data_IF_486799403043
#
_entry.id   IF_486799403043
#
_cell.length_a   1.000
_cell.length_b   1.000
_cell.length_c   1.000
_cell.angle_alpha   90.00
_cell.angle_beta   90.00
_cell.angle_gamma   90.00
#
_symmetry.space_group_name_H-M   'P 1'
#
loop_
_entity.id
_entity.type
_entity.pdbx_description
1 polymer ?
#
# COMPACT_ATOMS: atom_id res chain seq x y z
N UNK A 1 33.58 4.85 -11.70
CA UNK A 1 32.61 3.85 -12.74
C UNK A 1 31.10 4.55 -12.15
N UNK A 2 30.54 4.65 -12.94
CA UNK A 2 29.33 5.32 -12.61
C UNK A 2 28.61 3.45 -13.04
N UNK A 3 27.78 3.24 -12.33
CA UNK A 3 26.76 2.44 -12.53
C UNK A 3 26.09 2.64 -13.30
N UNK A 4 25.75 1.95 -14.99
CA UNK A 4 24.84 2.46 -15.79
C UNK A 4 23.62 2.26 -14.93
N UNK A 5 22.33 2.89 -14.83
CA UNK A 5 21.11 2.80 -14.46
C UNK A 5 20.45 1.35 -15.40
N UNK A 6 20.51 0.60 -15.13
CA UNK A 6 19.42 -0.89 -15.56
C UNK A 6 18.61 -0.73 -15.44
N UNK A 7 17.38 -0.33 -16.31
CA UNK A 7 16.01 -0.49 -16.30
C UNK A 7 15.69 -0.94 -15.41
N UNK A 8 14.34 -0.67 -14.86
CA UNK A 8 13.55 -1.45 -13.63
C UNK A 8 13.21 -2.58 -14.93
N UNK A 9 13.51 -4.13 -14.04
CA UNK A 9 12.96 -5.07 -14.92
C UNK A 9 11.49 -5.30 -15.34
N UNK A 10 10.74 -5.18 -16.03
CA UNK A 10 9.26 -5.27 -16.09
C UNK A 10 8.17 -5.82 -15.55
N UNK A 11 8.75 -6.44 -14.56
CA UNK A 11 8.00 -7.46 -13.28
C UNK A 11 8.10 -6.28 -11.89
N UNK A 12 8.69 -5.64 -11.91
CA UNK A 12 9.25 -4.73 -10.41
C UNK A 12 8.59 -3.30 -10.82
N UNK A 13 6.77 -3.15 -9.93
CA UNK A 13 6.24 -2.08 -9.83
C UNK A 13 6.60 -0.78 -9.35
N UNK A 14 7.31 -1.03 -8.31
CA UNK A 14 7.74 -0.31 -7.17
C UNK A 14 8.37 -0.60 -6.14
N UNK A 15 9.30 0.41 -5.69
CA UNK A 15 10.50 0.33 -4.59
C UNK A 15 10.30 1.20 -3.62
N UNK A 16 11.01 1.17 -2.01
CA UNK A 16 10.40 1.73 -1.00
C UNK A 16 10.75 1.57 0.18
N UNK A 17 11.86 1.65 0.58
CA UNK A 17 12.53 1.15 2.04
C UNK A 17 13.44 -0.29 1.66
N UNK A 18 13.07 -1.01 1.84
CA UNK A 18 13.06 -2.70 2.08
C UNK A 18 12.29 -3.11 1.32
N UNK A 19 11.18 -2.73 0.67
CA UNK A 19 9.90 -3.40 0.09
C UNK A 19 10.44 -3.21 -1.75
N UNK A 20 10.06 -4.18 -2.07
CA UNK A 20 9.75 -4.41 -3.80
C UNK A 20 8.84 -5.00 -3.91
N UNK A 21 8.04 -4.36 -4.83
CA UNK A 21 6.44 -4.65 -5.25
C UNK A 21 6.67 -5.35 -6.80
N UNK A 22 6.09 -6.68 -6.68
CA UNK A 22 6.33 -7.24 -8.10
C UNK A 22 4.60 -7.59 -8.41
N UNK A 23 5.00 -7.77 -9.75
CA UNK A 23 3.82 -8.73 -10.62
C UNK A 23 4.06 -9.89 -11.21
N UNK A 24 3.37 -10.82 -11.21
CA UNK A 24 3.09 -12.07 -11.48
C UNK A 24 2.24 -12.65 -12.71
N UNK A 25 2.25 -13.20 -13.91
CA UNK A 25 1.58 -13.23 -14.86
C UNK A 25 0.67 -14.05 -14.28
N UNK A 26 -0.77 -14.43 -15.34
CA UNK A 26 -1.37 -15.95 -14.42
C UNK A 26 -1.31 -16.79 -15.65
N UNK A 27 -0.76 -17.18 -16.38
CA UNK A 27 -0.33 -18.07 -17.56
C UNK A 27 -1.45 -18.86 -17.31
N UNK A 28 -2.53 -19.03 -18.77
CA UNK A 28 -3.26 -20.32 -19.50
C UNK A 28 -5.09 -19.70 -18.73
N UNK A 29 -5.40 -18.74 -18.16
CA UNK A 29 -5.94 -18.12 -17.40
C UNK A 29 -7.08 -18.02 -18.65
N UNK A 30 -6.49 -17.42 -19.93
CA UNK A 30 -7.64 -16.95 -21.06
C UNK A 30 -8.40 -18.30 -21.58
N UNK A 31 -7.39 -19.53 -21.71
CA UNK A 31 -8.02 -20.74 -21.96
C UNK A 31 -9.16 -21.40 -21.24
N UNK A 32 -9.12 -21.18 -19.78
CA UNK A 32 -10.27 -21.85 -18.96
C UNK A 32 -11.51 -21.62 -19.79
N UNK A 33 -12.32 -22.57 -19.78
CA UNK A 33 -13.64 -22.63 -19.81
C UNK A 33 -14.07 -21.74 -18.95
N UNK A 34 -15.53 -20.72 -19.62
CA UNK A 34 -16.31 -19.91 -18.85
C UNK A 34 -16.21 -20.41 -17.61
N UNK A 35 -17.60 -21.27 -17.16
CA UNK A 35 -17.14 -21.60 -15.93
C UNK A 35 -16.37 -21.68 -14.70
N UNK A 36 -15.44 -22.37 -15.13
CA UNK A 36 -13.72 -22.12 -14.36
C UNK A 36 -13.11 -20.59 -14.00
N UNK A 37 -13.71 -19.66 -15.00
CA UNK A 37 -13.04 -18.52 -14.80
C UNK A 37 -14.68 -17.23 -14.14
N UNK A 38 -15.34 -18.13 -14.24
CA UNK A 38 -16.29 -17.70 -13.43
C UNK A 38 -16.16 -17.75 -11.61
N UNK A 39 -15.53 -19.36 -11.30
CA UNK A 39 -15.40 -19.65 -9.62
C UNK A 39 -14.83 -18.79 -9.78
N UNK A 40 -13.25 -19.15 -10.64
CA UNK A 40 -12.33 -18.13 -9.58
C UNK A 40 -12.65 -16.97 -9.44
N UNK A 41 -13.25 -16.02 -10.67
CA UNK A 41 -13.42 -14.77 -10.27
C UNK A 41 -14.00 -14.56 -8.36
N UNK A 42 -15.25 -15.67 -8.56
CA UNK A 42 -15.91 -15.13 -6.76
C UNK A 42 -15.31 -15.82 -6.00
N UNK A 43 -14.47 -17.14 -6.37
CA UNK A 43 -12.93 -16.77 -4.97
C UNK A 43 -12.15 -15.77 -4.59
N UNK A 44 -11.57 -15.23 -5.85
CA UNK A 44 -10.81 -13.99 -5.17
C UNK A 44 -11.83 -12.76 -5.27
N UNK A 45 -12.74 -13.01 -5.31
CA UNK A 45 -13.95 -11.63 -4.81
C UNK A 45 -13.43 -12.02 -3.04
N UNK A 46 -14.26 -13.10 -2.98
CA UNK A 46 -14.70 -13.47 -1.39
C UNK A 46 -12.94 -13.71 -0.41
N UNK A 47 -11.76 -13.84 -1.36
CA UNK A 47 -10.07 -13.54 -0.56
C UNK A 47 -10.22 -11.88 -0.55
N UNK A 48 -10.70 -11.56 -1.44
CA UNK A 48 -9.78 -9.78 -1.33
C UNK A 48 -11.35 -9.19 -0.35
N UNK A 49 -12.54 -9.29 -0.01
CA UNK A 49 -13.32 -9.16 1.17
C UNK A 49 -12.82 -8.95 2.43
N UNK A 50 -11.92 -10.25 2.64
CA UNK A 50 -11.20 -10.43 4.40
C UNK A 50 -10.03 -9.08 4.21
N UNK A 51 -9.87 -8.58 3.25
CA UNK A 51 -8.76 -7.57 3.85
C UNK A 51 -8.66 -6.96 4.78
N UNK A 52 -9.92 -6.18 5.24
CA UNK A 52 -10.30 -5.27 6.61
C UNK A 52 -10.02 -6.48 7.53
N UNK A 53 -10.41 -7.06 7.63
CA UNK A 53 -10.22 -8.21 9.10
C UNK A 53 -8.78 -8.44 9.83
N UNK A 54 -8.19 -8.26 8.48
CA UNK A 54 -6.41 -8.43 8.53
C UNK A 54 -5.74 -7.38 8.90
N UNK A 55 -6.53 -5.90 8.66
CA UNK A 55 -5.88 -5.08 9.55
C UNK A 55 -6.46 -5.22 10.88
N UNK A 56 -7.51 -5.07 10.81
CA UNK A 56 -8.20 -4.89 12.23
C UNK A 56 -7.28 -6.15 13.13
N UNK A 57 -7.27 -7.54 12.76
CA UNK A 57 -6.35 -8.52 14.01
C UNK A 57 -5.30 -7.74 14.04
N UNK A 58 -4.91 -7.13 13.15
CA UNK A 58 -3.48 -6.86 13.59
C UNK A 58 -3.00 -5.85 14.25
N UNK A 59 -3.87 -4.54 14.36
CA UNK A 59 -4.08 -3.96 15.41
C UNK A 59 -5.51 -3.17 15.54
N UNK A 60 -5.46 -2.74 16.89
CA UNK A 60 -7.07 -2.05 17.14
C UNK A 60 -6.97 -1.26 16.26
N UNK A 61 -6.45 -0.27 15.93
CA UNK A 61 -6.36 1.59 15.54
C UNK A 61 -5.74 1.37 13.94
N UNK A 62 -5.54 0.05 13.10
CA UNK A 62 -5.19 -0.30 12.07
C UNK A 62 -5.96 0.27 10.77
N UNK A 63 -7.48 0.25 11.30
CA UNK A 63 -8.29 0.74 9.88
C UNK A 63 -8.77 2.34 10.18
N UNK A 64 -8.53 2.75 11.61
CA UNK A 64 -8.73 4.03 11.82
C UNK A 64 -7.48 4.53 10.92
N UNK A 65 -6.23 4.65 11.41
CA UNK A 65 -5.11 4.87 10.62
C UNK A 65 -4.86 4.99 9.29
N UNK A 66 -5.27 4.07 8.45
CA UNK A 66 -5.08 3.30 7.20
C UNK A 66 -6.40 4.64 6.51
N UNK A 67 -7.73 4.73 7.08
CA UNK A 67 -8.93 5.32 6.47
C UNK A 67 -8.18 6.91 6.54
N UNK A 68 -7.19 7.17 7.95
CA UNK A 68 -7.14 8.85 7.91
C UNK A 68 -6.13 9.07 6.45
N UNK A 69 -4.96 8.21 6.58
CA UNK A 69 -3.89 8.38 5.75
C UNK A 69 -4.49 8.38 3.77
N UNK A 70 -5.05 7.45 3.82
CA UNK A 70 -6.27 7.23 2.27
C UNK A 70 -7.00 8.78 2.22
N UNK A 71 -7.59 8.80 3.09
CA UNK A 71 -8.13 10.39 3.13
C UNK A 71 -7.21 11.32 2.36
N UNK A 72 -6.10 11.77 3.30
CA UNK A 72 -5.43 12.63 3.15
C UNK A 72 -5.16 12.18 1.78
N UNK A 73 -4.05 11.36 1.32
CA UNK A 73 -3.29 10.64 0.35
C UNK A 73 -4.73 11.02 -0.87
N UNK A 74 -6.26 10.78 -0.67
CA UNK A 74 -6.97 10.78 -1.95
C UNK A 74 -7.57 12.42 -1.79
N UNK A 75 -7.58 13.45 -0.97
CA UNK A 75 -7.94 14.27 -1.07
C UNK A 75 -6.65 15.68 -1.06
N UNK A 76 -5.92 15.18 -1.15
CA UNK A 76 -4.49 16.08 -1.32
C UNK A 76 -4.24 16.79 -2.45
N UNK A 77 -4.69 18.44 -2.19
CA UNK A 77 -4.62 19.12 -3.64
C UNK A 77 -3.16 20.05 -3.30
N UNK A 78 -2.08 19.70 -2.50
CA UNK A 78 -0.79 20.35 -2.44
C UNK A 78 -0.25 19.83 -3.54
N UNK A 79 1.15 20.63 -3.46
CA UNK A 79 1.85 19.78 -4.36
C UNK A 79 2.73 18.14 -3.66
N UNK A 80 2.38 17.14 -4.36
CA UNK A 80 3.01 16.25 -4.32
C UNK A 80 4.22 15.53 -4.56
N UNK A 81 4.72 16.94 -4.88
CA UNK A 81 6.73 16.29 -4.66
C UNK A 81 6.92 16.74 -3.57
N UNK A 82 6.58 17.90 -2.64
CA UNK A 82 6.78 17.84 -1.33
C UNK A 82 7.35 16.88 -0.49
N UNK A 83 7.99 17.33 0.43
CA UNK A 83 8.98 16.13 1.59
C UNK A 83 7.79 15.92 2.27
N UNK A 84 7.17 16.38 2.65
CA UNK A 84 6.34 15.79 4.05
C UNK A 84 4.90 14.91 3.33
N UNK A 85 4.84 15.30 1.72
CA UNK A 85 3.73 14.24 1.29
C UNK A 85 4.59 13.40 0.30
N UNK A 86 5.72 13.12 0.70
CA UNK A 86 6.18 11.97 -0.21
C UNK A 86 6.47 10.94 1.09
N UNK A 87 6.81 11.89 2.34
CA UNK A 87 7.17 10.98 3.41
C UNK A 87 6.16 10.35 3.90
N UNK A 88 4.90 11.03 3.99
CA UNK A 88 3.41 10.39 3.84
C UNK A 88 2.77 9.48 2.81
N UNK A 89 2.98 9.46 1.57
CA UNK A 89 3.13 8.44 0.74
C UNK A 89 3.86 7.37 1.10
N UNK A 90 5.14 7.31 1.51
CA UNK A 90 6.17 6.08 1.42
C UNK A 90 5.36 5.68 3.02
N UNK A 91 5.10 6.38 4.04
CA UNK A 91 4.36 5.46 5.12
C UNK A 91 3.07 4.77 4.66
N UNK A 92 2.64 5.19 3.87
CA UNK A 92 1.32 4.49 3.83
C UNK A 92 1.53 3.74 2.89
N UNK A 93 2.05 3.43 1.91
CA UNK A 93 2.97 2.49 0.71
C UNK A 93 3.22 0.82 1.77
N UNK A 94 3.87 1.75 3.17
CA UNK A 94 4.48 0.24 4.06
C UNK A 94 2.89 0.07 4.95
N UNK A 95 2.30 0.50 5.40
CA UNK A 95 1.00 0.00 5.64
C UNK A 95 -0.43 -0.70 5.02
N UNK A 96 0.16 -0.24 3.73
CA UNK A 96 -1.06 -1.22 2.52
C UNK A 96 -0.16 -2.08 2.73
N UNK A 97 1.51 -2.57 2.69
CA UNK A 97 1.91 -3.47 2.18
C UNK A 97 2.17 -4.71 3.66
N UNK A 98 2.62 -4.15 4.50
CA UNK A 98 1.90 -4.84 5.79
C UNK A 98 0.98 -5.17 6.53
N UNK A 99 -0.28 -4.46 5.83
CA UNK A 99 -1.29 -4.80 6.51
C UNK A 99 -1.77 -4.28 8.43
N UNK A 100 -1.09 -3.41 7.92
CA UNK A 100 -1.07 -2.86 9.20
C UNK A 100 0.48 -1.52 9.84
N UNK A 101 1.05 -0.84 11.03
CA UNK A 101 1.49 0.08 11.18
C UNK A 101 2.86 -0.25 11.32
N UNK A 102 3.16 -1.79 11.41
CA UNK A 102 4.08 -2.98 11.89
C UNK A 102 5.02 -3.90 10.70
N UNK A 103 6.05 -3.61 10.54
CA UNK A 103 6.65 -4.47 10.21
C UNK A 103 6.25 -5.91 9.43
N UNK A 104 6.21 -6.05 8.47
CA UNK A 104 5.48 -7.62 7.92
C UNK A 104 6.02 -8.73 8.70
N UNK A 105 7.66 -7.98 8.69
CA UNK A 105 8.16 -9.70 9.35
C UNK A 105 8.91 -9.01 10.71
N UNK A 106 9.99 -8.11 11.33
CA UNK A 106 10.24 -7.96 12.67
C UNK A 106 9.37 -7.25 13.39
N UNK A 107 8.05 -7.10 13.00
CA UNK A 107 6.75 -6.49 13.98
C UNK A 107 7.44 -5.33 14.58
N UNK A 108 8.50 -4.21 14.20
CA UNK A 108 8.71 -3.00 14.90
C UNK A 108 7.96 -2.11 14.32
N UNK A 109 7.05 -1.09 14.89
CA UNK A 109 6.54 -0.11 14.87
C UNK A 109 6.88 0.47 13.28
N UNK A 110 6.41 0.67 12.03
CA UNK A 110 6.96 2.00 11.44
C UNK A 110 6.98 3.46 11.89
N UNK A 111 7.79 4.33 11.78
CA UNK A 111 8.57 5.63 12.05
C UNK A 111 7.82 6.71 11.00
N UNK A 112 6.57 7.32 11.38
CA UNK A 112 6.40 8.08 10.37
C UNK A 112 8.09 9.32 9.99
N UNK A 113 8.40 10.09 8.43
CA UNK A 113 9.16 10.62 8.32
C UNK A 113 8.51 11.65 8.30
N UNK A 114 7.61 11.89 8.19
CA UNK A 114 6.94 13.15 8.37
C UNK A 114 5.87 13.52 9.83
N UNK A 115 5.95 15.21 9.73
CA UNK A 115 5.89 15.93 11.07
C UNK A 115 4.46 16.03 11.52
N UNK A 116 4.18 15.63 12.78
CA UNK A 116 3.40 15.56 13.13
C UNK A 116 1.94 16.79 13.48
N UNK A 117 2.93 17.96 13.05
CA UNK A 117 1.90 19.25 12.80
C UNK A 117 2.02 19.32 11.33
N UNK A 118 2.22 19.01 11.10
CA UNK A 118 1.71 18.54 8.91
C UNK A 118 0.48 17.51 9.03
N UNK A 119 0.92 16.57 9.67
CA UNK A 119 -0.12 15.49 9.72
C UNK A 119 -1.61 15.70 10.31
N UNK A 120 -1.58 16.91 11.58
CA UNK A 120 -2.66 16.99 12.16
C UNK A 120 -3.13 18.49 10.96
N UNK A 121 -2.47 19.08 10.61
CA UNK A 121 -2.92 20.18 9.47
C UNK A 121 -3.64 19.53 8.44
N UNK A 122 -2.81 18.24 7.74
CA UNK A 122 -4.11 17.77 6.53
C UNK A 122 -4.90 16.76 7.12
N UNK A 123 -5.23 16.46 8.43
CA UNK A 123 -6.11 15.65 8.81
C UNK A 123 -7.63 16.60 9.24
N UNK A 124 -7.18 18.39 9.73
CA UNK A 124 -8.22 19.26 9.83
C UNK A 124 -8.57 19.78 8.77
N UNK A 125 -7.90 19.91 7.34
CA UNK A 125 -8.49 20.14 6.26
C UNK A 125 -9.19 19.27 5.38
N UNK A 126 -8.86 17.94 5.65
CA UNK A 126 -9.40 16.91 5.15
C UNK A 126 -10.62 16.17 5.60
N UNK A 127 -10.62 15.95 6.44
CA UNK A 127 -11.73 15.29 7.72
C UNK A 127 -12.92 15.88 7.63
#
# INVERSE_FOLDING_TARGET
MEAAATEPAPWIIDRFDDIKVLRYEVPGFEKLPLQQKVLIYYLAQATKAGRDILYDQNFKYNLTVRRALETIYNKYDGDRSEAEFVAMEKYLKKVWFANGIHHHYSNDKFRPEFSRAWFEQMLAKNI
#
